data_IF_948414347119
#
_entry.id   IF_948414347119
#
_cell.length_a   1.000
_cell.length_b   1.000
_cell.length_c   1.000
_cell.angle_alpha   90.00
_cell.angle_beta   90.00
_cell.angle_gamma   90.00
#
_symmetry.space_group_name_H-M   'P 1'
#
loop_
_entity.id
_entity.type
_entity.pdbx_description
1 polymer ?
#
# COMPACT_ATOMS: atom_id res chain seq x y z
N UNK A 1 -5.80 3.58 11.10
CA UNK A 1 -5.08 2.75 12.14
C UNK A 1 -5.66 2.02 13.02
N UNK A 2 -6.57 2.56 13.61
CA UNK A 2 -7.40 1.74 14.56
C UNK A 2 -8.30 0.54 14.15
N UNK A 3 -8.83 0.96 12.73
CA UNK A 3 -9.82 -0.21 11.93
C UNK A 3 -8.83 -1.27 11.88
N UNK A 4 -7.53 -1.14 11.44
CA UNK A 4 -6.62 -2.52 11.73
C UNK A 4 -6.53 -3.27 12.67
N UNK A 5 -6.34 -2.88 13.76
CA UNK A 5 -6.05 -3.42 14.75
C UNK A 5 -7.71 -3.80 15.06
N UNK A 6 -8.42 -3.16 15.26
CA UNK A 6 -10.14 -3.92 15.41
C UNK A 6 -10.10 -4.66 14.51
N UNK A 7 -9.49 -5.04 13.05
CA UNK A 7 -10.12 -5.89 12.41
C UNK A 7 -9.31 -7.35 12.90
N UNK A 8 -8.20 -6.96 13.39
CA UNK A 8 -7.13 -7.94 13.93
C UNK A 8 -7.19 -8.76 15.15
N UNK A 9 -7.81 -7.80 15.99
CA UNK A 9 -8.44 -8.09 17.14
C UNK A 9 -9.42 -9.43 17.27
N UNK A 10 -10.31 -9.25 15.74
CA UNK A 10 -11.35 -9.99 16.01
C UNK A 10 -11.03 -11.02 15.26
N UNK A 11 -9.63 -11.12 14.56
CA UNK A 11 -9.45 -12.33 13.96
C UNK A 11 -8.73 -13.72 14.54
N UNK A 12 -8.30 -13.05 15.49
CA UNK A 12 -7.00 -14.01 16.57
C UNK A 12 -7.50 -14.04 17.94
N UNK A 13 -8.71 -13.95 18.78
CA UNK A 13 -8.85 -13.79 19.57
C UNK A 13 -7.99 -14.28 20.85
N UNK A 14 -8.27 -13.15 21.59
CA UNK A 14 -7.91 -13.34 23.80
C UNK A 14 -6.31 -13.31 23.63
N UNK A 15 -5.31 -12.79 22.45
CA UNK A 15 -3.66 -13.08 22.81
C UNK A 15 -3.54 -11.56 22.68
N UNK A 16 -2.77 -10.98 23.82
CA UNK A 16 -2.40 -9.40 23.88
C UNK A 16 -1.71 -9.18 22.91
N UNK A 17 -2.33 -8.07 22.27
CA UNK A 17 -1.57 -7.21 20.82
C UNK A 17 -0.16 -7.31 21.00
N UNK A 18 0.74 -7.33 21.84
CA UNK A 18 1.68 -6.78 21.89
C UNK A 18 2.53 -8.11 21.90
N UNK A 19 1.98 -9.61 21.87
CA UNK A 19 2.85 -10.36 21.52
C UNK A 19 2.77 -11.19 20.40
N UNK A 20 1.98 -10.70 19.85
CA UNK A 20 1.52 -11.31 18.11
C UNK A 20 2.23 -10.95 17.36
N UNK A 21 2.66 -12.33 16.53
CA UNK A 21 3.38 -12.25 15.21
C UNK A 21 2.62 -12.41 14.32
N UNK A 22 3.01 -12.50 13.20
CA UNK A 22 2.06 -12.74 11.93
C UNK A 22 3.74 -13.52 11.06
N UNK A 23 2.88 -14.93 10.53
CA UNK A 23 3.78 -15.52 9.21
C UNK A 23 3.69 -14.84 8.04
N UNK A 24 4.40 -14.07 7.08
CA UNK A 24 4.47 -14.11 5.57
C UNK A 24 3.35 -14.57 5.14
N UNK A 25 2.46 -16.13 5.12
CA UNK A 25 0.98 -16.56 4.75
C UNK A 25 0.40 -15.48 5.29
N UNK A 26 0.18 -15.51 6.56
CA UNK A 26 -0.88 -14.71 7.22
C UNK A 26 -0.97 -13.31 6.97
N UNK A 27 0.13 -12.19 6.50
CA UNK A 27 0.42 -11.37 6.34
C UNK A 27 0.18 -10.99 4.82
N UNK A 28 0.38 -11.84 3.68
CA UNK A 28 -0.43 -12.00 2.19
C UNK A 28 -1.51 -11.71 2.35
N UNK A 29 -2.42 -12.43 3.10
CA UNK A 29 -4.18 -12.80 3.19
C UNK A 29 -4.52 -11.50 3.71
N UNK A 30 -4.20 -10.77 4.75
CA UNK A 30 -5.02 -9.94 5.56
C UNK A 30 -4.42 -8.66 4.42
N UNK A 31 -3.32 -8.41 3.65
CA UNK A 31 -2.95 -7.54 2.76
C UNK A 31 -3.82 -7.59 1.45
N UNK A 32 -4.40 -8.77 1.17
CA UNK A 32 -4.68 -9.18 -0.49
C UNK A 32 -3.47 -9.39 -1.15
N UNK A 33 -2.22 -9.62 -1.08
CA UNK A 33 -0.91 -9.50 -1.70
C UNK A 33 -0.68 -10.96 -1.62
N UNK A 34 0.02 -11.52 -2.84
CA UNK A 34 0.41 -13.07 -2.80
C UNK A 34 1.53 -13.27 -1.87
N UNK A 35 1.98 -14.08 -1.17
CA UNK A 35 3.40 -14.75 -0.76
C UNK A 35 4.73 -14.65 -1.96
N UNK A 36 3.99 -14.65 -2.76
CA UNK A 36 5.36 -14.14 -3.80
C UNK A 36 5.81 -12.62 -3.93
N UNK A 37 4.79 -12.15 -3.49
CA UNK A 37 5.07 -10.63 -3.94
C UNK A 37 5.97 -9.69 -2.33
N UNK A 38 5.40 -10.23 -1.54
CA UNK A 38 5.69 -10.41 -0.01
C UNK A 38 7.18 -10.67 -0.28
N UNK A 39 7.70 -12.13 -0.24
CA UNK A 39 8.99 -12.68 -0.86
C UNK A 39 9.62 -11.76 -1.76
N UNK A 40 9.22 -11.12 -2.79
CA UNK A 40 10.00 -10.15 -3.60
C UNK A 40 10.61 -8.44 -2.80
N UNK A 41 9.44 -8.20 -2.25
CA UNK A 41 10.01 -7.26 -1.25
C UNK A 41 10.95 -7.11 -0.14
N UNK A 42 10.78 -8.49 0.09
CA UNK A 42 11.79 -9.09 1.06
C UNK A 42 13.14 -8.93 0.62
N UNK A 43 13.20 -9.52 -0.36
CA UNK A 43 14.34 -9.87 -1.75
C UNK A 43 15.24 -8.29 -1.69
N UNK A 44 14.48 -7.59 -2.08
CA UNK A 44 14.60 -6.16 -2.57
C UNK A 44 14.97 -5.21 -1.26
N UNK A 45 15.52 -6.44 -0.02
CA UNK A 45 15.84 -5.44 1.62
C UNK A 45 14.69 -4.24 2.07
N UNK A 46 13.69 -4.39 1.81
CA UNK A 46 12.43 -3.63 2.31
C UNK A 46 11.99 -4.07 3.92
N UNK A 47 12.22 -5.22 4.06
CA UNK A 47 12.16 -5.47 5.50
C UNK A 47 13.33 -5.84 5.91
N UNK A 48 14.25 -4.58 6.64
CA UNK A 48 15.34 -4.87 7.33
C UNK A 48 15.02 -5.21 8.63
N UNK A 49 13.77 -4.85 9.15
CA UNK A 49 12.72 -4.69 10.79
C UNK A 49 12.02 -6.15 11.15
N UNK A 50 12.23 -7.23 9.97
CA UNK A 50 11.46 -8.58 10.22
C UNK A 50 12.79 -9.39 10.97
N UNK A 51 11.76 -10.21 12.04
CA UNK A 51 12.49 -10.78 13.41
C UNK A 51 12.40 -12.10 12.42
N UNK A 52 12.97 -13.05 13.19
CA UNK A 52 12.65 -14.77 12.78
C UNK A 52 12.17 -15.58 14.06
N UNK A 53 11.61 -16.16 14.29
CA UNK A 53 10.58 -16.91 14.81
C UNK A 53 11.75 -18.53 15.60
N UNK A 54 11.56 -19.04 16.59
CA UNK A 54 12.08 -20.57 16.78
C UNK A 54 12.53 -20.99 15.39
N UNK A 55 11.28 -21.55 14.41
CA UNK A 55 11.37 -22.18 13.59
C UNK A 55 12.72 -21.61 12.27
N UNK A 56 13.22 -20.03 12.34
CA UNK A 56 13.85 -19.86 11.70
C UNK A 56 12.89 -18.93 10.06
N UNK A 57 11.70 -19.05 10.78
CA UNK A 57 11.12 -18.26 9.72
C UNK A 57 10.44 -16.74 9.43
N UNK A 58 10.73 -16.25 8.77
CA UNK A 58 10.16 -14.35 9.04
C UNK A 58 9.15 -14.30 9.56
N UNK A 59 9.04 -13.56 10.59
CA UNK A 59 7.54 -13.15 10.99
C UNK A 59 7.63 -11.31 11.18
N UNK A 60 6.26 -10.86 10.89
CA UNK A 60 6.05 -9.74 11.34
C UNK A 60 4.89 -9.20 12.92
N UNK A 61 5.75 -8.16 13.39
CA UNK A 61 5.09 -7.92 14.86
C UNK A 61 4.57 -6.56 14.04
N UNK A 62 3.72 -5.95 15.55
CA UNK A 62 2.65 -5.01 14.85
C UNK A 62 3.48 -3.98 14.18
N UNK A 63 4.61 -3.55 15.03
CA UNK A 63 5.42 -2.58 14.39
C UNK A 63 5.68 -2.83 12.65
N UNK A 64 6.30 -4.40 12.33
CA UNK A 64 6.91 -4.68 10.85
C UNK A 64 5.22 -4.01 10.42
N UNK A 65 4.08 -4.60 10.71
CA UNK A 65 3.33 -4.45 10.17
C UNK A 65 2.68 -2.85 9.28
N UNK A 66 3.18 -1.62 10.37
CA UNK A 66 2.84 -0.52 10.26
C UNK A 66 4.14 -0.37 8.83
N UNK A 67 4.89 -0.64 8.70
CA UNK A 67 5.89 -0.32 8.37
C UNK A 67 5.33 -0.92 6.19
N UNK A 68 4.98 -2.10 6.53
CA UNK A 68 4.64 -2.68 5.66
C UNK A 68 3.29 -2.14 4.62
N UNK A 69 2.81 -1.35 5.58
CA UNK A 69 1.45 -0.49 5.72
C UNK A 69 1.89 0.77 4.79
N UNK A 70 2.86 1.42 5.42
CA UNK A 70 3.19 2.39 4.61
C UNK A 70 4.29 2.02 3.10
N UNK A 71 4.87 1.17 3.08
CA UNK A 71 5.73 0.55 1.99
C UNK A 71 4.42 0.56 0.87
N UNK A 72 3.37 0.03 1.42
CA UNK A 72 2.22 -0.77 -0.23
C UNK A 72 1.69 1.10 -0.09
N UNK A 73 1.19 1.49 0.62
CA UNK A 73 0.82 2.99 0.22
C UNK A 73 2.15 3.90 -1.20
N UNK A 74 3.25 3.51 -0.20
CA UNK A 74 4.51 4.09 -1.52
C UNK A 74 4.18 3.54 -3.17
N UNK A 75 4.19 2.78 -2.76
CA UNK A 75 4.61 1.64 -3.89
C UNK A 75 2.97 1.66 -4.55
N UNK A 76 1.85 2.30 -3.56
CA UNK A 76 0.60 2.39 -4.58
C UNK A 76 0.15 3.60 -5.24
N UNK A 77 1.05 4.33 -4.72
CA UNK A 77 1.23 5.83 -5.47
C UNK A 77 2.88 5.94 -5.78
N UNK A 78 2.95 5.18 -7.00
CA UNK A 78 3.96 4.99 -7.88
C UNK A 78 5.59 5.19 -7.53
N UNK A 79 5.57 5.48 -6.15
CA UNK A 79 7.32 5.39 -5.48
C UNK A 79 7.74 4.60 -6.18
N UNK A 80 9.26 4.82 -6.83
CA UNK A 80 10.07 3.54 -7.10
C UNK A 80 10.70 2.91 -5.98
N UNK A 81 10.92 1.18 -6.34
CA UNK A 81 11.48 0.60 -4.90
C UNK A 81 12.38 0.92 -4.35
N UNK A 82 13.76 1.65 -5.35
CA UNK A 82 14.80 2.26 -4.34
C UNK A 82 14.62 3.34 -3.58
N UNK A 83 13.64 4.07 -4.07
CA UNK A 83 13.57 5.44 -3.09
C UNK A 83 12.76 5.01 -1.70
N UNK A 84 11.71 3.87 -1.64
CA UNK A 84 11.05 3.29 -0.65
C UNK A 84 12.06 2.67 0.19
N UNK A 85 13.33 1.57 -0.50
CA UNK A 85 14.20 1.32 0.42
C UNK A 85 14.52 2.16 1.30
N UNK A 86 15.34 3.40 0.25
CA UNK A 86 15.85 4.71 1.15
C UNK A 86 15.42 4.96 2.32
N UNK A 87 13.94 5.31 2.17
CA UNK A 87 12.81 5.95 3.15
C UNK A 87 13.40 4.95 4.42
N UNK A 88 12.88 3.33 4.11
CA UNK A 88 13.23 2.48 4.74
C UNK A 88 14.27 2.34 6.02
N UNK A 89 15.54 2.46 5.07
CA UNK A 89 16.99 2.34 5.79
C UNK A 89 16.82 3.68 6.90
N UNK A 90 16.30 4.89 5.82
CA UNK A 90 16.66 6.42 6.70
C UNK A 90 15.42 5.99 8.03
N UNK A 91 14.57 5.31 7.88
CA UNK A 91 13.76 4.87 9.39
C UNK A 91 14.26 4.27 10.27
N UNK A 92 15.48 3.28 10.31
CA UNK A 92 15.94 2.31 10.44
C UNK A 92 16.82 3.10 11.49
N UNK A 93 18.09 4.12 10.92
CA UNK A 93 18.87 5.39 11.30
C UNK A 93 17.66 5.77 12.61
N UNK A 94 16.97 6.12 12.25
CA UNK A 94 15.83 7.14 13.49
C UNK A 94 16.31 8.66 13.32
N UNK A 95 16.22 9.36 14.08
CA UNK A 95 15.84 10.41 14.31
C UNK A 95 16.75 11.40 13.70
N UNK A 96 17.92 10.88 13.55
CA UNK A 96 18.65 11.98 12.51
C UNK A 96 18.71 12.01 11.28
N UNK A 97 17.56 11.56 10.85
CA UNK A 97 17.41 11.56 9.20
C UNK A 97 15.89 12.23 8.91
N UNK A 98 15.04 12.40 9.98
CA UNK A 98 14.24 13.12 9.91
C UNK A 98 13.78 13.79 9.15
N UNK A 99 14.68 14.75 8.95
CA UNK A 99 14.58 15.84 7.64
C UNK A 99 14.20 15.43 5.87
N UNK A 100 15.12 14.38 6.55
CA UNK A 100 15.35 13.38 5.19
C UNK A 100 13.87 13.09 4.11
N UNK A 101 13.55 12.27 5.61
CA UNK A 101 12.09 11.73 5.22
C UNK A 101 11.02 12.59 5.37
N UNK A 102 11.16 13.88 5.89
CA UNK A 102 10.21 14.68 5.48
C UNK A 102 10.11 14.73 4.27
N UNK A 103 11.35 15.40 3.37
CA UNK A 103 11.70 16.15 2.17
C UNK A 103 10.89 15.05 1.51
N UNK A 104 11.19 13.41 1.26
CA UNK A 104 10.77 12.08 0.89
C UNK A 104 8.85 12.23 0.60
N UNK A 105 8.75 12.35 1.93
CA UNK A 105 7.40 12.30 1.77
C UNK A 105 6.57 13.88 1.02
N UNK A 106 7.12 14.92 1.40
CA UNK A 106 6.61 16.04 0.59
C UNK A 106 6.78 15.86 -0.89
N UNK A 107 7.73 15.28 -0.97
CA UNK A 107 7.87 14.69 -2.99
C UNK A 107 6.61 14.26 -3.38
N UNK A 108 6.71 12.84 -2.42
CA UNK A 108 5.64 12.11 -2.79
C UNK A 108 4.54 12.76 -2.88
N UNK A 109 3.89 13.56 -1.91
CA UNK A 109 2.51 14.08 -1.51
C UNK A 109 2.43 15.42 -3.09
N UNK A 110 3.16 15.71 -2.86
CA UNK A 110 3.55 16.28 -4.69
C UNK A 110 3.01 15.54 -5.70
N UNK A 111 3.79 14.48 -5.55
CA UNK A 111 3.41 13.47 -7.17
C UNK A 111 2.16 13.03 -6.92
N UNK A 112 1.59 12.80 -5.84
CA UNK A 112 0.28 11.87 -5.80
C UNK A 112 -0.98 13.10 -5.91
N UNK A 113 -0.69 14.33 -5.25
CA UNK A 113 -1.77 15.33 -5.87
C UNK A 113 -1.50 15.79 -7.87
N UNK A 114 -0.49 15.31 -8.15
CA UNK A 114 -0.43 15.50 -9.92
C UNK A 114 -1.23 14.62 -10.47
N UNK A 115 -1.39 13.17 -9.79
CA UNK A 115 -1.88 12.04 -9.92
C UNK A 115 -2.99 12.35 -9.79
N UNK A 116 -3.52 13.08 -8.67
CA UNK A 116 -5.01 12.40 -8.76
C UNK A 116 -6.17 13.60 -9.83
N UNK A 117 -5.00 14.59 -10.11
CA UNK A 117 -5.65 15.74 -10.96
C UNK A 117 -5.28 15.08 -12.22
N UNK A 118 -4.59 14.55 -12.69
CA UNK A 118 -4.52 13.45 -14.44
C UNK A 118 -5.28 12.64 -14.56
N UNK A 119 -6.20 12.11 -13.33
CA UNK A 119 -6.40 10.88 -13.04
C UNK A 119 -7.92 11.50 -13.43
N UNK A 120 -8.32 13.04 -12.73
CA UNK A 120 -9.61 12.84 -12.94
C UNK A 120 -10.01 13.87 -14.17
N UNK A 121 -8.44 14.44 -15.05
CA UNK A 121 -9.01 15.16 -16.15
C UNK A 121 -9.16 13.50 -16.97
N UNK A 122 -8.47 12.38 -16.86
CA UNK A 122 -8.72 10.91 -17.66
C UNK A 122 -10.21 10.59 -17.27
N UNK A 123 -10.83 10.33 -16.39
CA UNK A 123 -12.29 10.17 -16.17
C UNK A 123 -13.57 11.32 -16.71
N UNK A 124 -12.98 12.56 -17.01
CA UNK A 124 -13.55 13.49 -17.83
C UNK A 124 -13.71 12.87 -18.93
N UNK A 125 -12.79 12.73 -19.41
CA UNK A 125 -12.69 12.07 -20.97
C UNK A 125 -13.39 10.45 -21.17
N UNK A 126 -13.19 9.86 -20.29
CA UNK A 126 -14.46 8.48 -20.35
C UNK A 126 -15.78 9.13 -20.12
N UNK A 127 -15.83 9.98 -19.25
CA UNK A 127 -17.56 10.41 -19.12
C UNK A 127 -17.86 10.65 -20.18
N UNK A 128 -17.17 11.55 -20.99
CA UNK A 128 -17.72 12.57 -21.96
C UNK A 128 -17.72 11.39 -23.21
N UNK A 129 -16.86 9.89 -23.39
CA UNK A 129 -17.36 9.23 -24.17
C UNK A 129 -18.77 8.10 -23.98
N UNK A 130 -18.75 7.93 -22.60
CA UNK A 130 -20.23 7.39 -22.28
C UNK A 130 -21.64 7.95 -22.63
N UNK A 131 -21.16 9.31 -22.22
CA UNK A 131 -22.62 10.19 -22.72
C UNK A 131 -22.98 10.46 -24.30
N UNK A 132 -21.36 10.35 -25.31
CA UNK A 132 -21.55 10.22 -26.06
C UNK A 132 -22.10 8.61 -26.68
N UNK A 133 -21.85 7.73 -26.23
CA UNK A 133 -22.33 6.31 -26.41
C UNK A 133 -23.73 6.00 -26.13
N UNK A 134 -24.34 6.81 -25.31
CA UNK A 134 -25.37 6.65 -24.39
C UNK A 134 -26.28 7.67 -25.38
N UNK A 135 -26.47 8.81 -25.91
CA UNK A 135 -26.99 9.60 -26.74
C UNK A 135 -27.21 9.18 -28.16
N UNK A 136 -26.31 8.28 -28.71
CA UNK A 136 -26.13 7.32 -29.82
C UNK A 136 -27.19 6.37 -29.57
N UNK A 137 -27.04 5.36 -29.03
CA UNK A 137 -28.17 4.24 -28.29
C UNK A 137 -29.15 5.18 -28.49
N UNK A 138 -29.92 6.25 -27.49
CA UNK A 138 -30.79 6.97 -27.67
C UNK A 138 -31.52 7.14 -29.23
N UNK A 139 -30.77 8.20 -29.80
CA UNK A 139 -31.03 8.11 -30.98
C UNK A 139 -31.28 6.90 -32.08
N UNK A 140 -30.46 5.78 -32.07
CA UNK A 140 -30.86 4.38 -32.93
C UNK A 140 -31.89 4.08 -32.18
N UNK A 141 -32.58 3.84 -30.92
CA UNK A 141 -33.41 3.54 -30.66
C UNK A 141 -35.04 3.91 -31.35
N UNK A 142 -34.86 5.71 -31.28
CA UNK A 142 -35.96 6.65 -31.88
C UNK A 142 -35.87 6.11 -32.83
N UNK A 143 -35.28 5.82 -34.29
CA UNK A 143 -35.42 5.91 -35.76
C UNK A 143 -35.83 4.49 -35.55
N UNK A 144 -35.55 3.54 -34.86
CA UNK A 144 -36.30 2.32 -34.64
C UNK A 144 -37.70 2.24 -34.84
N UNK A 145 -38.25 2.95 -34.24
CA UNK A 145 -39.71 3.59 -33.58
C UNK A 145 -40.47 4.23 -35.05
#
# INVERSE_FOLDING_TARGET
MVKYLTKMALYLGNKRMNDMYYTIGQVAKMQHLTISQIRYYDKQGLFPFLQRNEKGDRVFDEEALKYLEMILCLKNTSMPIQKIKQFIDWSMEGESTILQRLELMKQQETNVLQLMQDTEKNLKKIQQKIAKYENEITLANAIKK
#
